data_IF_803090342924
#
_entry.id   IF_803090342924
#
_cell.length_a   1.000
_cell.length_b   1.000
_cell.length_c   1.000
_cell.angle_alpha   90.00
_cell.angle_beta   90.00
_cell.angle_gamma   90.00
#
_symmetry.space_group_name_H-M   'P 1'
#
loop_
_entity.id
_entity.type
_entity.pdbx_description
1 polymer ?
#
# COMPACT_ATOMS: atom_id res chain seq x y z
N UNK A 1 -8.93 -17.31 42.96
CA UNK A 1 -8.53 -15.49 42.28
C UNK A 1 -7.31 -15.82 41.44
N UNK A 2 -6.10 -17.12 42.34
CA UNK A 2 -5.33 -17.20 40.71
C UNK A 2 -5.49 -17.54 39.17
N UNK A 3 -6.54 -18.42 39.39
CA UNK A 3 -7.02 -19.03 38.05
C UNK A 3 -7.99 -17.78 37.19
N UNK A 4 -8.08 -16.61 37.89
CA UNK A 4 -8.76 -15.45 37.14
C UNK A 4 -7.50 -14.44 36.76
N UNK A 5 -6.51 -14.44 37.23
CA UNK A 5 -5.14 -13.49 36.99
C UNK A 5 -3.96 -14.01 35.78
N UNK A 6 -4.92 -15.37 36.30
CA UNK A 6 -3.87 -16.40 35.04
C UNK A 6 -4.54 -15.96 33.58
N UNK A 7 -5.57 -16.43 33.28
CA UNK A 7 -6.93 -15.87 32.69
C UNK A 7 -6.74 -15.07 31.66
N UNK A 8 -5.96 -13.43 32.60
CA UNK A 8 -6.13 -12.30 32.18
C UNK A 8 -4.79 -12.24 31.58
N UNK A 9 -3.70 -12.84 31.65
CA UNK A 9 -2.19 -12.49 31.60
C UNK A 9 -2.53 -13.40 30.22
N UNK A 10 -2.86 -14.66 30.12
CA UNK A 10 -3.15 -15.34 28.52
C UNK A 10 -3.63 -14.73 27.76
N UNK A 11 -4.51 -13.85 27.60
CA UNK A 11 -5.29 -13.07 26.54
C UNK A 11 -4.96 -12.67 26.89
N UNK A 12 -3.61 -11.60 27.10
CA UNK A 12 -2.69 -10.39 27.01
C UNK A 12 -1.51 -10.42 26.31
N UNK A 13 -1.45 -11.56 26.53
CA UNK A 13 -0.42 -12.66 25.95
C UNK A 13 -0.64 -12.45 24.34
N UNK A 14 -2.05 -13.27 24.30
CA UNK A 14 -2.29 -13.01 22.83
C UNK A 14 -2.38 -11.70 22.07
N UNK A 15 -3.06 -11.24 22.62
CA UNK A 15 -3.11 -9.36 22.51
C UNK A 15 -1.70 -8.91 22.02
N UNK A 16 -1.20 -9.21 22.82
CA UNK A 16 0.60 -8.81 22.87
C UNK A 16 0.93 -9.61 20.90
N UNK A 17 1.10 -10.93 20.88
CA UNK A 17 1.62 -11.43 19.77
C UNK A 17 0.52 -11.30 18.72
N UNK A 18 -0.85 -10.64 18.40
CA UNK A 18 -1.09 -10.34 17.67
C UNK A 18 -1.04 -8.94 17.08
N UNK A 19 -0.87 -7.77 17.89
CA UNK A 19 -0.08 -6.70 17.94
C UNK A 19 1.31 -6.29 17.15
N UNK A 20 2.38 -7.54 17.33
CA UNK A 20 3.34 -7.64 17.00
C UNK A 20 2.97 -8.76 15.74
N UNK A 21 2.45 -9.12 15.33
CA UNK A 21 1.87 -9.87 13.69
C UNK A 21 1.46 -8.61 12.84
N UNK A 22 0.93 -8.20 13.27
CA UNK A 22 0.21 -6.44 13.08
C UNK A 22 1.34 -5.39 12.70
N UNK A 23 2.03 -4.86 13.26
CA UNK A 23 3.36 -4.52 13.60
C UNK A 23 4.12 -5.38 12.09
N UNK A 24 4.39 -6.27 12.37
CA UNK A 24 5.40 -7.41 11.49
C UNK A 24 5.39 -6.91 9.82
N UNK A 25 3.57 -7.54 9.45
CA UNK A 25 2.74 -6.99 8.16
C UNK A 25 3.41 -5.17 7.28
N UNK A 26 3.13 -4.11 9.26
CA UNK A 26 3.48 -3.04 8.85
C UNK A 26 4.74 -2.82 8.13
N UNK A 27 6.12 -2.95 8.80
CA UNK A 27 6.93 -3.04 8.56
C UNK A 27 7.43 -3.75 7.00
N UNK A 28 6.92 -5.15 6.97
CA UNK A 28 6.85 -5.68 5.84
C UNK A 28 6.05 -5.20 4.95
N UNK A 29 5.44 -4.72 4.34
CA UNK A 29 5.45 -3.50 3.41
C UNK A 29 5.75 -2.37 3.01
N UNK A 30 6.44 -1.98 4.09
CA UNK A 30 7.31 -0.64 4.31
C UNK A 30 8.85 -0.88 3.74
N UNK A 31 8.98 -2.04 4.22
CA UNK A 31 10.63 -2.38 3.65
C UNK A 31 10.56 -2.72 2.08
N UNK A 32 9.90 -4.17 1.73
CA UNK A 32 9.72 -4.68 0.33
C UNK A 32 9.05 -3.38 -0.52
N UNK A 33 8.52 -2.48 -0.18
CA UNK A 33 7.75 -1.46 -1.42
C UNK A 33 9.25 -0.56 -1.41
N UNK A 34 10.06 -0.38 -1.37
CA UNK A 34 10.87 1.12 -1.13
C UNK A 34 10.80 1.92 -2.58
N UNK A 35 11.41 3.01 -2.52
CA UNK A 35 11.38 4.07 -3.71
C UNK A 35 11.06 3.82 -4.78
N UNK A 36 12.24 2.70 -5.22
CA UNK A 36 12.43 2.69 -6.42
C UNK A 36 11.90 1.70 -7.06
N UNK A 37 10.75 0.78 -6.65
CA UNK A 37 9.72 0.37 -6.98
C UNK A 37 8.63 1.29 -7.97
N UNK A 38 8.39 2.30 -7.14
CA UNK A 38 7.34 3.05 -7.92
C UNK A 38 7.59 4.29 -8.32
N UNK A 39 9.16 4.57 -8.25
CA UNK A 39 9.89 5.35 -9.21
C UNK A 39 9.66 5.30 -10.48
N UNK A 40 8.77 6.59 -11.39
CA UNK A 40 8.63 5.85 -12.62
C UNK A 40 7.04 6.18 -13.05
N UNK A 41 6.41 5.85 -12.06
CA UNK A 41 4.67 5.73 -12.37
C UNK A 41 3.98 7.01 -12.40
N UNK A 42 3.26 7.44 -13.46
CA UNK A 42 2.73 8.70 -13.47
C UNK A 42 1.67 8.94 -12.06
N UNK A 43 1.84 10.58 -11.86
CA UNK A 43 1.55 10.44 -10.44
C UNK A 43 0.02 10.20 -9.70
N UNK A 44 -1.13 9.92 -10.69
CA UNK A 44 -2.11 8.95 -10.72
C UNK A 44 -1.67 7.99 -10.68
N UNK A 45 -1.27 7.29 -11.14
CA UNK A 45 -0.83 5.86 -10.36
C UNK A 45 -0.12 5.46 -9.64
N UNK A 46 1.08 5.99 -9.30
CA UNK A 46 1.74 6.70 -7.81
C UNK A 46 1.01 6.52 -6.91
N UNK A 47 -0.17 7.48 -6.62
CA UNK A 47 -0.89 8.38 -5.81
C UNK A 47 -2.01 6.87 -5.38
N UNK A 48 -2.43 6.28 -6.52
CA UNK A 48 -3.34 4.57 -6.55
C UNK A 48 -2.54 3.23 -5.80
N UNK A 49 -1.47 3.37 -6.26
CA UNK A 49 -0.37 2.20 -5.62
C UNK A 49 -0.42 2.45 -4.30
N UNK A 50 -0.52 3.73 -3.65
CA UNK A 50 0.10 3.93 -2.65
C UNK A 50 -1.37 4.12 -1.56
N UNK A 51 -2.19 4.39 -2.19
CA UNK A 51 -3.95 4.18 -1.45
C UNK A 51 -4.40 2.84 -1.21
N UNK A 52 -4.08 1.75 -2.70
CA UNK A 52 -4.62 0.05 -2.46
C UNK A 52 -3.78 -0.53 -0.84
N UNK A 53 -2.47 -0.59 -1.44
CA UNK A 53 -1.57 -0.68 -0.15
C UNK A 53 -1.91 -0.22 1.29
N UNK A 54 -1.98 1.43 1.68
CA UNK A 54 -2.36 1.77 2.53
C UNK A 54 -4.10 1.35 2.95
N UNK A 55 -5.08 0.76 2.26
CA UNK A 55 -6.10 0.94 2.12
C UNK A 55 -6.14 -1.34 2.69
N UNK A 56 -5.27 -1.75 2.13
CA UNK A 56 -5.05 -2.86 1.90
C UNK A 56 -4.38 -3.50 3.29
N UNK A 57 -3.52 -2.68 3.55
CA UNK A 57 -2.80 -3.10 5.16
C UNK A 57 -3.53 -2.77 6.30
N UNK A 58 -4.84 -1.81 6.05
CA UNK A 58 -5.60 -1.14 7.12
C UNK A 58 -6.63 -2.18 7.35
N UNK A 59 -7.24 -2.76 6.26
CA UNK A 59 -8.22 -3.84 6.24
C UNK A 59 -7.41 -5.49 6.62
N UNK A 60 -6.40 -5.52 6.68
CA UNK A 60 -5.79 -6.36 7.02
C UNK A 60 -5.73 -6.47 8.63
N UNK A 61 -5.51 -5.07 9.15
CA UNK A 61 -4.90 -4.64 10.57
C UNK A 61 -6.38 -4.88 11.14
N UNK A 62 -7.25 -4.08 10.62
CA UNK A 62 -8.88 -4.53 11.26
C UNK A 62 -9.36 -5.74 11.05
N UNK A 63 -9.05 -6.50 10.14
CA UNK A 63 -9.55 -7.96 9.91
C UNK A 63 -9.04 -8.65 11.28
N UNK A 64 -7.08 -8.72 11.02
CA UNK A 64 -6.80 -9.38 12.40
C UNK A 64 -7.81 -8.78 13.91
N UNK A 65 -7.54 -7.66 13.82
CA UNK A 65 -8.08 -7.40 15.38
C UNK A 65 -9.63 -8.20 15.54
N UNK A 66 -10.44 -8.12 14.76
CA UNK A 66 -11.95 -8.60 14.68
C UNK A 66 -11.90 -9.98 14.52
N UNK A 67 -10.35 -11.11 14.28
CA UNK A 67 -10.22 -12.48 14.51
C UNK A 67 -9.94 -12.38 15.89
N UNK A 68 -8.87 -11.94 16.63
CA UNK A 68 -8.21 -11.64 17.41
C UNK A 68 -9.71 -11.77 18.72
N UNK A 69 -10.66 -10.14 18.02
CA UNK A 69 -11.63 -10.05 18.54
C UNK A 69 -12.81 -11.19 18.83
N UNK A 70 -12.86 -12.03 18.07
CA UNK A 70 -13.53 -13.21 17.94
C UNK A 70 -12.90 -14.71 18.75
N UNK A 71 -11.61 -14.87 18.78
CA UNK A 71 -11.01 -16.02 19.01
C UNK A 71 -10.89 -15.62 20.92
N UNK A 72 -10.67 -14.46 21.22
CA UNK A 72 -9.90 -14.17 22.76
C UNK A 72 -11.30 -13.17 23.43
N UNK A 73 -12.24 -12.77 22.67
CA UNK A 73 -13.22 -11.71 23.46
C UNK A 73 -12.32 -10.14 23.85
N UNK A 74 -13.09 -9.55 23.92
CA UNK A 74 -12.71 -8.36 24.74
C UNK A 74 -11.83 -8.29 26.36
N UNK A 75 -11.13 -7.95 27.36
CA UNK A 75 -11.17 -7.94 28.79
C UNK A 75 -12.35 -7.34 29.16
N UNK A 76 -13.55 -7.84 29.96
CA UNK A 76 -14.77 -7.25 30.60
C UNK A 76 -14.31 -8.32 32.04
N UNK A 77 -14.37 -6.78 32.72
CA UNK A 77 -14.48 -7.22 34.35
C UNK A 77 -15.75 -8.77 34.25
N UNK A 78 -16.00 -9.58 34.67
CA UNK A 78 -17.01 -10.34 35.02
C UNK A 78 -17.28 -9.39 36.42
N UNK A 79 -19.10 -9.99 36.45
CA UNK A 79 -19.95 -9.82 37.79
C UNK A 79 -19.85 -10.55 38.55
N UNK A 80 -19.48 -10.90 39.57
CA UNK A 80 -19.84 -12.16 40.91
C UNK A 80 -20.70 -12.95 40.73
N UNK A 81 -21.63 -12.27 40.82
CA UNK A 81 -23.16 -12.84 41.07
C UNK A 81 -24.14 -12.36 39.72
N UNK A 82 -23.43 -12.92 38.74
CA UNK A 82 -24.74 -13.26 37.59
C UNK A 82 -25.38 -14.88 37.68
N UNK A 83 -27.06 -14.54 37.41
CA UNK A 83 -27.57 -15.45 37.49
C UNK A 83 -27.50 -16.29 36.25
N UNK A 84 -27.93 -17.96 36.76
CA UNK A 84 -27.43 -18.75 35.56
C UNK A 84 -28.37 -18.04 34.19
N UNK A 85 -29.09 -17.50 33.86
CA UNK A 85 -30.29 -16.85 33.20
C UNK A 85 -29.70 -15.94 32.25
N UNK A 86 -28.86 -15.03 33.39
CA UNK A 86 -28.23 -13.69 32.86
C UNK A 86 -26.62 -14.49 32.06
N UNK A 87 -26.12 -15.70 32.54
CA UNK A 87 -25.04 -16.21 32.04
C UNK A 87 -25.11 -17.13 30.82
N UNK A 88 -26.69 -17.44 30.27
CA UNK A 88 -26.85 -18.42 29.13
C UNK A 88 -27.09 -17.46 28.02
N UNK A 89 -27.75 -16.44 28.55
CA UNK A 89 -27.74 -15.28 27.34
C UNK A 89 -26.95 -14.17 26.98
N UNK A 90 -26.32 -14.19 28.14
CA UNK A 90 -24.74 -13.45 27.61
C UNK A 90 -23.55 -14.41 26.50
N UNK A 91 -24.03 -15.58 27.00
CA UNK A 91 -23.19 -16.36 26.28
C UNK A 91 -23.74 -16.76 24.69
N UNK A 92 -25.06 -16.78 24.50
CA UNK A 92 -25.63 -16.55 23.32
C UNK A 92 -25.08 -15.23 22.49
N UNK A 93 -25.79 -14.34 23.32
CA UNK A 93 -25.19 -13.22 22.35
C UNK A 93 -23.41 -12.39 22.42
N UNK A 94 -22.44 -13.16 22.94
CA UNK A 94 -21.37 -13.33 22.83
C UNK A 94 -20.90 -14.19 21.67
N UNK A 95 -21.42 -15.53 21.79
CA UNK A 95 -21.15 -16.40 20.37
C UNK A 95 -22.06 -15.73 19.56
N UNK A 96 -22.93 -14.95 19.11
CA UNK A 96 -23.32 -14.03 17.98
C UNK A 96 -22.35 -12.71 17.14
N UNK A 97 -22.05 -12.37 18.17
CA UNK A 97 -20.83 -10.96 18.22
C UNK A 97 -19.61 -12.01 17.46
N UNK A 98 -19.08 -12.99 18.23
CA UNK A 98 -17.99 -13.95 17.82
C UNK A 98 -18.27 -14.37 15.86
N UNK A 99 -19.50 -15.03 15.99
CA UNK A 99 -19.24 -15.41 14.21
C UNK A 99 -19.29 -14.06 13.80
N UNK A 100 -20.12 -13.07 13.59
CA UNK A 100 -20.07 -11.86 12.98
C UNK A 100 -19.11 -11.26 12.44
N UNK A 101 -17.79 -11.21 13.91
CA UNK A 101 -16.73 -10.40 13.83
C UNK A 101 -15.67 -11.24 13.06
N UNK A 102 -15.87 -13.11 13.00
CA UNK A 102 -14.89 -13.78 11.98
C UNK A 102 -15.42 -13.40 10.79
N UNK A 103 -16.63 -13.26 10.45
CA UNK A 103 -17.36 -12.92 9.45
C UNK A 103 -16.64 -11.42 8.62
N UNK A 104 -16.71 -10.42 9.33
CA UNK A 104 -16.09 -9.26 8.91
C UNK A 104 -14.28 -9.04 8.98
N UNK A 105 -13.83 -10.62 9.83
CA UNK A 105 -12.46 -10.64 9.72
C UNK A 105 -11.70 -11.52 8.27
N UNK A 106 -12.84 -12.40 8.02
CA UNK A 106 -12.89 -12.99 6.97
C UNK A 106 -12.73 -12.21 5.80
N UNK A 107 -14.04 -11.48 5.47
CA UNK A 107 -14.44 -10.69 4.68
C UNK A 107 -13.26 -9.29 4.05
N UNK A 108 -12.70 -8.32 5.49
CA UNK A 108 -11.76 -8.00 5.38
C UNK A 108 -10.17 -8.35 4.91
N UNK A 109 -9.84 -9.80 5.03
CA UNK A 109 -8.57 -10.54 5.36
C UNK A 109 -9.05 -10.65 3.29
N UNK A 110 -9.57 -10.83 2.49
CA UNK A 110 -9.82 -10.93 1.23
C UNK A 110 -9.83 -9.50 0.84
N UNK A 111 -10.53 -8.81 1.17
CA UNK A 111 -10.30 -7.80 0.73
C UNK A 111 -9.01 -7.00 0.77
N UNK A 112 -8.48 -7.10 1.79
CA UNK A 112 -6.87 -6.47 1.58
C UNK A 112 -5.97 -7.09 0.94
N UNK A 113 -6.19 -8.68 0.73
CA UNK A 113 -5.57 -9.41 -0.48
C UNK A 113 -5.99 -9.05 -1.54
N UNK A 114 -7.01 -8.66 -1.95
CA UNK A 114 -7.02 -8.46 -3.14
C UNK A 114 -7.32 -6.28 -3.55
N UNK A 115 -7.09 -5.81 -2.62
CA UNK A 115 -6.47 -4.62 -2.88
C UNK A 115 -4.56 -4.70 -2.78
N UNK A 116 -3.89 -5.28 -1.90
CA UNK A 116 -2.60 -5.66 -2.17
C UNK A 116 -2.14 -6.47 -3.54
N UNK A 117 -2.63 -7.11 -3.97
CA UNK A 117 -2.30 -7.75 -5.10
C UNK A 117 -2.69 -6.64 -6.72
N UNK A 118 -3.75 -5.70 -5.91
CA UNK A 118 -3.90 -4.92 -7.11
C UNK A 118 -3.04 -3.97 -7.09
N UNK A 119 -2.70 -3.63 -6.14
CA UNK A 119 -1.44 -2.50 -6.30
C UNK A 119 -0.31 -2.81 -6.32
N UNK A 120 0.41 -4.38 -6.22
CA UNK A 120 1.23 -4.82 -6.85
C UNK A 120 1.43 -4.54 -8.17
N UNK A 121 0.06 -5.52 -8.98
CA UNK A 121 0.00 -5.23 -10.21
C UNK A 121 -0.17 -3.98 -11.08
N UNK A 122 -0.49 -2.91 -10.23
CA UNK A 122 -0.19 -1.67 -10.88
C UNK A 122 1.43 -1.20 -10.70
N UNK A 123 2.15 -1.65 -9.66
CA UNK A 123 3.20 -1.32 -9.32
C UNK A 123 4.16 -1.66 -10.44
N UNK A 124 3.55 -2.93 -11.23
CA UNK A 124 4.73 -3.54 -12.42
C UNK A 124 4.66 -3.09 -13.87
N UNK A 125 2.61 -3.37 -13.90
CA UNK A 125 1.96 -2.85 -15.22
C UNK A 125 1.32 -1.43 -15.52
N UNK A 126 1.72 -1.00 -14.45
CA UNK A 126 0.92 0.61 -13.95
C UNK A 126 1.39 1.58 -15.29
N UNK A 127 0.76 2.65 -15.61
CA UNK A 127 1.56 3.86 -16.95
C UNK A 127 2.38 4.33 -16.29
N UNK A 128 3.17 4.92 -16.67
CA UNK A 128 4.93 4.82 -16.39
C UNK A 128 4.95 7.07 -16.86
N UNK A 129 5.10 7.57 -16.02
CA UNK A 129 5.24 9.21 -16.33
C UNK A 129 5.93 9.21 -17.89
N UNK A 130 5.37 9.97 -18.51
CA UNK A 130 5.99 10.49 -19.90
C UNK A 130 7.29 11.26 -19.23
N UNK A 131 8.69 11.37 -20.44
CA UNK A 131 9.92 12.01 -19.83
C UNK A 131 9.59 12.62 -20.29
N UNK A 132 10.01 13.86 -19.02
CA UNK A 132 9.79 15.67 -19.59
C UNK A 132 10.15 15.86 -20.66
N UNK A 133 9.43 17.18 -21.34
CA UNK A 133 9.82 17.39 -22.57
C UNK A 133 11.14 18.25 -22.38
N UNK A 134 11.80 18.10 -23.23
CA UNK A 134 13.54 19.13 -23.32
C UNK A 134 13.30 19.83 -24.47
N UNK A 135 13.81 21.07 -23.91
CA UNK A 135 13.62 22.17 -25.47
C UNK A 135 15.42 22.20 -25.72
N UNK A 136 15.66 21.74 -27.19
CA UNK A 136 16.95 21.87 -27.53
C UNK A 136 16.95 22.94 -28.52
N UNK A 137 17.83 23.55 -28.50
CA UNK A 137 18.46 24.72 -29.78
C UNK A 137 19.25 24.46 -30.30
N UNK A 138 19.15 24.12 -31.77
CA UNK A 138 20.35 23.67 -32.31
C UNK A 138 21.04 25.20 -33.10
N UNK A 139 22.38 24.54 -33.43
CA UNK A 139 23.14 25.94 -34.09
C UNK A 139 22.78 26.53 -34.98
N UNK A 140 22.51 26.30 -35.45
CA UNK A 140 20.90 27.19 -36.44
C UNK A 140 20.12 27.87 -35.88
N UNK A 141 19.97 28.38 -34.99
CA UNK A 141 18.69 28.56 -34.29
C UNK A 141 17.26 28.05 -34.14
N UNK A 142 17.26 26.53 -34.79
CA UNK A 142 15.80 25.89 -34.65
C UNK A 142 16.05 25.53 -33.27
N UNK A 143 14.92 25.34 -32.91
CA UNK A 143 14.25 24.98 -31.86
C UNK A 143 13.44 23.55 -31.61
N UNK A 144 14.03 21.99 -31.19
CA UNK A 144 13.74 21.10 -30.98
C UNK A 144 12.69 20.87 -29.88
N UNK A 145 11.65 20.55 -29.42
CA UNK A 145 10.68 20.07 -28.39
C UNK A 145 10.10 18.73 -29.00
N UNK A 146 10.99 17.65 -27.50
CA UNK A 146 10.78 16.31 -27.47
C UNK A 146 11.03 15.54 -26.15
N UNK A 147 10.14 14.53 -25.89
CA UNK A 147 10.80 13.83 -24.53
C UNK A 147 11.63 13.22 -25.13
N UNK A 148 12.90 13.42 -23.75
CA UNK A 148 13.86 12.89 -23.54
C UNK A 148 14.53 11.14 -23.37
N UNK A 149 14.66 10.62 -24.49
CA UNK A 149 14.65 8.81 -24.98
C UNK A 149 15.82 8.59 -24.63
N UNK A 150 17.01 8.95 -24.68
CA UNK A 150 18.12 8.57 -23.92
C UNK A 150 19.40 9.80 -24.44
N UNK A 151 20.57 9.35 -24.32
CA UNK A 151 22.06 10.30 -24.16
C UNK A 151 23.02 9.36 -24.73
N UNK A 152 23.66 9.68 -25.76
CA UNK A 152 24.63 8.54 -26.14
C UNK A 152 25.80 9.70 -26.13
N UNK A 153 27.09 8.44 -26.70
CA UNK A 153 28.12 9.43 -27.21
C UNK A 153 27.83 10.16 -28.76
N UNK A 154 27.34 9.29 -29.43
CA UNK A 154 26.95 10.16 -30.93
C UNK A 154 25.68 11.56 -30.67
N UNK A 155 25.18 11.06 -29.70
CA UNK A 155 24.12 12.49 -29.39
C UNK A 155 22.62 12.38 -28.55
N UNK A 156 21.80 12.97 -28.48
CA UNK A 156 20.64 13.13 -27.89
C UNK A 156 19.60 12.80 -28.52
N UNK A 157 18.84 11.61 -28.34
CA UNK A 157 17.84 11.21 -28.79
C UNK A 157 16.68 11.75 -28.18
N UNK A 158 15.57 12.22 -28.96
CA UNK A 158 14.34 13.00 -28.55
C UNK A 158 13.03 12.26 -29.18
N UNK A 159 11.92 12.02 -28.49
CA UNK A 159 10.65 11.80 -29.42
C UNK A 159 10.12 13.06 -29.74
N UNK A 160 9.80 13.14 -30.91
CA UNK A 160 8.80 14.41 -31.55
C UNK A 160 7.66 13.39 -32.10
N UNK A 161 6.57 13.68 -31.88
CA UNK A 161 5.35 13.76 -32.73
C UNK A 161 5.45 12.07 -33.09
N UNK A 162 5.20 11.27 -31.77
CA UNK A 162 5.35 10.13 -31.88
C UNK A 162 7.36 9.01 -32.90
N UNK A 163 7.65 10.04 -33.41
CA UNK A 163 8.83 9.62 -33.81
C UNK A 163 10.13 10.30 -32.98
N UNK A 164 10.96 9.36 -33.40
CA UNK A 164 12.10 9.20 -32.48
C UNK A 164 13.30 9.89 -33.42
N UNK A 165 13.62 11.02 -33.11
CA UNK A 165 14.57 11.88 -33.92
C UNK A 165 15.99 11.96 -32.59
N UNK A 166 17.59 11.58 -33.43
CA UNK A 166 18.67 12.13 -32.84
C UNK A 166 19.22 13.48 -33.71
N UNK A 167 19.24 14.58 -32.66
CA UNK A 167 20.12 15.20 -32.85
C UNK A 167 21.62 15.02 -32.17
N UNK A 168 22.41 15.17 -33.16
CA UNK A 168 23.90 15.13 -32.85
C UNK A 168 24.48 16.23 -31.99
N UNK A 169 25.82 15.60 -31.14
CA UNK A 169 26.24 16.86 -30.01
C UNK A 169 27.05 18.03 -30.67
N UNK A 170 27.32 17.58 -32.02
CA UNK A 170 28.37 18.67 -32.38
C UNK A 170 26.93 20.19 -33.13
N UNK A 171 25.37 19.60 -33.14
CA UNK A 171 24.77 20.89 -33.70
C UNK A 171 23.98 21.23 -32.70
N UNK A 172 23.93 20.60 -31.41
CA UNK A 172 23.46 21.18 -29.97
C UNK A 172 24.28 22.39 -29.36
N UNK A 173 23.37 23.79 -29.34
CA UNK A 173 23.78 24.97 -28.64
C UNK A 173 23.72 24.57 -27.34
N UNK A 174 22.19 24.56 -26.62
CA UNK A 174 21.87 24.36 -25.27
C UNK A 174 20.63 23.44 -24.88
N UNK A 175 20.89 22.61 -24.06
CA UNK A 175 19.80 21.65 -23.65
C UNK A 175 19.30 22.24 -22.68
N UNK A 176 17.96 22.37 -22.67
CA UNK A 176 16.67 22.93 -21.32
C UNK A 176 16.18 22.06 -20.79
N UNK A 177 16.18 21.84 -19.67
CA UNK A 177 14.90 21.12 -19.02
C UNK A 177 13.65 21.66 -18.93
N UNK A 178 12.36 21.03 -19.62
CA UNK A 178 11.13 22.38 -19.68
C UNK A 178 11.28 23.21 -20.22
N UNK A 179 10.09 23.44 -20.64
CA UNK A 179 9.94 24.86 -21.69
C UNK A 179 9.46 24.37 -23.13
N UNK A 180 9.01 23.78 -23.21
CA UNK A 180 7.86 23.65 -24.16
C UNK A 180 6.21 22.96 -23.71
N UNK A 181 5.48 24.41 -24.12
CA UNK A 181 4.73 24.86 -23.56
C UNK A 181 3.72 24.16 -25.02
#
# INVERSE_FOLDING_TARGET
MEDELDRVRAQAENWRNGLAALLGLLTAVGVVKGPDTVQGLSGVAHAMVGLLLLGGLLLAAGGAFFAMRAAFGLPRRRFAEASLEELLTRQRLSTREAVRDLRLAIGAGFLALALVTTGIGLTWYGPRAGKPGVRIVEKDGSTLCGALVGVDAQGVRLRVGGAERRVPMQRLESVKSGGCS
#
